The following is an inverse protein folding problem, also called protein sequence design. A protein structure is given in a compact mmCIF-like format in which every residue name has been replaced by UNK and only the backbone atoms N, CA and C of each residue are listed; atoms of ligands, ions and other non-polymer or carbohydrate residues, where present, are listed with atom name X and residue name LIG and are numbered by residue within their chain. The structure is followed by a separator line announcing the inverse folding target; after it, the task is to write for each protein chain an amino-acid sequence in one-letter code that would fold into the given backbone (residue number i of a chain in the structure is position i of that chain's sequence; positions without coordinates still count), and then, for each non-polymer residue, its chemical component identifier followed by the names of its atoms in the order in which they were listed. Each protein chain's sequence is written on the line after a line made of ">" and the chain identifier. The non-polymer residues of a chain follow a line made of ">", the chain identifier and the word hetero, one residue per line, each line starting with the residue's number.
data_IF_068534259841
#
_entry.id   IF_068534259841
#
_cell.length_a   1.000
_cell.length_b   1.000
_cell.length_c   1.000
_cell.angle_alpha   90.00
_cell.angle_beta   90.00
_cell.angle_gamma   90.00
#
_symmetry.space_group_name_H-M   'P 1'
#
loop_
_entity.id
_entity.type
_entity.pdbx_description
1 polymer ?
2 polymer ?
3 non-polymer ?
4 water ?
#
# COMPACT_ATOMS: atom_id res chain seq x y z
N UNK A 18 6.56 -3.89 -47.89
CA UNK A 18 7.04 -5.27 -47.99
C UNK A 18 6.88 -6.06 -46.64
N UNK A 19 7.24 -5.55 -45.43
CA UNK A 19 7.06 -6.39 -44.20
C UNK A 19 5.59 -6.54 -43.77
N UNK A 20 4.65 -5.81 -44.43
CA UNK A 20 3.20 -5.81 -44.20
C UNK A 20 2.57 -7.05 -44.91
N UNK A 21 3.08 -7.41 -46.11
CA UNK A 21 2.60 -8.54 -46.89
C UNK A 21 3.00 -9.89 -46.25
N UNK A 22 4.12 -9.92 -45.47
CA UNK A 22 4.66 -11.10 -44.77
C UNK A 22 3.67 -11.60 -43.71
N UNK A 23 3.19 -10.69 -42.84
CA UNK A 23 2.24 -11.00 -41.76
C UNK A 23 0.83 -11.28 -42.37
N UNK A 24 0.50 -10.63 -43.52
CA UNK A 24 -0.76 -10.82 -44.24
C UNK A 24 -0.82 -12.22 -44.85
N UNK A 25 0.35 -12.78 -45.20
CA UNK A 25 0.52 -14.12 -45.77
C UNK A 25 0.63 -15.16 -44.65
N UNK A 26 1.63 -15.00 -43.75
CA UNK A 26 1.89 -15.91 -42.62
C UNK A 26 1.84 -15.15 -41.29
N UNK A 27 0.68 -15.13 -40.66
CA UNK A 27 0.46 -14.45 -39.38
C UNK A 27 -0.30 -15.26 -38.36
N UNK A 28 0.14 -15.21 -37.10
CA UNK A 28 -0.48 -15.93 -36.00
C UNK A 28 -1.74 -15.21 -35.53
N UNK A 29 -2.90 -15.78 -35.87
CA UNK A 29 -4.23 -15.26 -35.50
C UNK A 29 -4.40 -15.47 -33.99
N UNK A 30 -4.02 -14.43 -33.21
CA UNK A 30 -4.03 -14.46 -31.74
C UNK A 30 -5.39 -14.01 -31.15
N UNK A 31 -6.44 -13.91 -32.00
CA UNK A 31 -7.79 -13.52 -31.58
C UNK A 31 -8.53 -14.67 -30.90
N UNK A 32 -9.35 -14.33 -29.88
CA UNK A 32 -10.19 -15.26 -29.12
C UNK A 32 -11.32 -15.79 -30.01
N UNK A 33 -11.97 -14.87 -30.75
CA UNK A 33 -13.07 -15.14 -31.68
C UNK A 33 -12.57 -15.89 -32.94
N UNK A 34 -11.26 -15.78 -33.25
CA UNK A 34 -10.55 -16.39 -34.39
C UNK A 34 -11.22 -15.96 -35.71
N UNK A 35 -10.99 -14.69 -36.10
CA UNK A 35 -11.57 -14.08 -37.31
C UNK A 35 -10.51 -13.32 -38.16
N UNK A 36 -9.19 -13.67 -38.00
CA UNK A 36 -8.00 -13.11 -38.68
C UNK A 36 -7.79 -11.58 -38.38
N UNK A 37 -8.54 -11.05 -37.41
CA UNK A 37 -8.52 -9.65 -36.99
C UNK A 37 -7.21 -9.09 -36.47
N UNK A 38 -6.41 -9.92 -35.79
CA UNK A 38 -5.09 -9.55 -35.24
C UNK A 38 -4.11 -10.68 -35.60
N UNK A 39 -3.12 -10.38 -36.48
CA UNK A 39 -2.12 -11.37 -36.92
C UNK A 39 -0.72 -10.92 -36.48
N UNK A 40 0.06 -11.84 -35.88
CA UNK A 40 1.40 -11.54 -35.39
C UNK A 40 2.50 -12.35 -36.11
N UNK A 41 3.72 -11.79 -36.13
CA UNK A 41 4.93 -12.40 -36.67
C UNK A 41 6.09 -11.79 -35.86
N UNK A 42 6.83 -12.65 -35.14
CA UNK A 42 7.93 -12.20 -34.29
C UNK A 42 9.15 -11.91 -35.16
N UNK A 43 9.62 -10.65 -35.13
CA UNK A 43 10.80 -10.19 -35.86
C UNK A 43 12.08 -10.53 -35.05
N UNK A 44 12.07 -10.22 -33.74
CA UNK A 44 13.16 -10.46 -32.79
C UNK A 44 12.58 -11.06 -31.51
N UNK A 45 13.08 -12.24 -31.10
CA UNK A 45 12.58 -12.93 -29.89
C UNK A 45 13.06 -12.23 -28.59
N UNK A 46 12.38 -12.55 -27.48
CA UNK A 46 12.67 -12.01 -26.16
C UNK A 46 13.00 -13.06 -25.12
N UNK A 47 13.85 -12.69 -24.14
CA UNK A 47 14.29 -13.60 -23.07
C UNK A 47 13.29 -13.65 -21.90
N UNK A 48 13.11 -14.84 -21.34
CA UNK A 48 12.19 -15.14 -20.25
C UNK A 48 10.86 -15.62 -20.79
N UNK A 49 10.16 -16.53 -20.06
CA UNK A 49 8.87 -17.03 -20.54
C UNK A 49 7.69 -16.35 -19.80
N UNK A 50 7.93 -15.12 -19.32
CA UNK A 50 6.91 -14.31 -18.68
C UNK A 50 6.32 -13.35 -19.69
N UNK A 51 4.98 -13.37 -19.81
CA UNK A 51 4.17 -12.50 -20.68
C UNK A 51 3.42 -11.52 -19.78
N UNK A 52 3.21 -10.23 -20.20
CA UNK A 52 2.49 -9.29 -19.34
C UNK A 52 1.02 -9.66 -19.15
N UNK A 53 0.49 -9.35 -17.95
CA UNK A 53 -0.90 -9.61 -17.57
C UNK A 53 -1.72 -8.31 -17.47
N UNK A 54 -3.04 -8.45 -17.26
CA UNK A 54 -3.99 -7.35 -17.08
C UNK A 54 -3.46 -6.42 -15.98
N UNK A 55 -3.58 -5.11 -16.22
CA UNK A 55 -3.18 -4.05 -15.29
C UNK A 55 -1.70 -3.77 -15.11
N UNK A 56 -0.83 -4.48 -15.84
CA UNK A 56 0.60 -4.28 -15.73
C UNK A 56 1.05 -3.02 -16.47
N UNK A 57 2.06 -2.33 -15.94
CA UNK A 57 2.64 -1.11 -16.52
C UNK A 57 3.64 -1.55 -17.60
N UNK A 58 3.18 -1.51 -18.84
CA UNK A 58 3.91 -1.93 -20.02
C UNK A 58 4.64 -0.75 -20.69
N UNK A 59 5.98 -0.91 -20.86
CA UNK A 59 6.91 0.01 -21.50
C UNK A 59 7.20 -0.51 -22.91
N UNK A 60 6.77 0.22 -23.97
CA UNK A 60 6.98 -0.21 -25.38
C UNK A 60 7.54 0.88 -26.28
N UNK A 61 8.07 0.44 -27.42
CA UNK A 61 8.60 1.25 -28.50
C UNK A 61 7.88 0.82 -29.76
N UNK A 62 7.30 1.76 -30.53
CA UNK A 62 6.58 1.37 -31.74
C UNK A 62 6.73 2.36 -32.89
N UNK A 63 6.35 1.88 -34.10
CA UNK A 63 6.27 2.57 -35.39
C UNK A 63 4.92 2.21 -35.99
N UNK A 64 4.15 3.22 -36.39
CA UNK A 64 2.83 2.99 -36.97
C UNK A 64 2.76 3.37 -38.43
N UNK A 65 2.37 2.42 -39.28
CA UNK A 65 2.22 2.62 -40.73
C UNK A 65 0.83 2.22 -41.19
N UNK A 66 0.20 3.04 -42.06
CA UNK A 66 -1.15 2.82 -42.60
C UNK A 66 -1.19 1.66 -43.62
N UNK A 67 -2.37 1.44 -44.23
CA UNK A 67 -2.64 0.40 -45.23
C UNK A 67 -1.72 0.50 -46.46
N UNK A 68 -1.36 1.72 -46.92
CA UNK A 68 -0.48 1.92 -48.07
C UNK A 68 1.01 1.86 -47.66
N UNK A 69 1.31 2.24 -46.42
CA UNK A 69 2.66 2.24 -45.86
C UNK A 69 3.10 3.56 -45.24
N UNK A 70 2.23 4.57 -45.25
CA UNK A 70 2.47 5.91 -44.70
C UNK A 70 2.70 5.84 -43.17
N UNK A 71 3.87 6.33 -42.71
CA UNK A 71 4.20 6.36 -41.28
C UNK A 71 3.41 7.48 -40.59
N UNK A 72 2.31 7.11 -39.90
CA UNK A 72 1.42 8.08 -39.25
C UNK A 72 1.96 8.61 -37.91
N UNK A 73 2.25 7.71 -36.96
CA UNK A 73 2.72 8.07 -35.63
C UNK A 73 3.77 7.04 -35.20
N UNK A 74 4.85 7.52 -34.56
CA UNK A 74 5.96 6.66 -34.14
C UNK A 74 6.60 7.13 -32.83
N UNK A 75 7.04 6.16 -32.00
CA UNK A 75 7.74 6.39 -30.74
C UNK A 75 9.24 6.48 -31.00
N UNK A 76 9.74 5.74 -32.02
CA UNK A 76 11.15 5.72 -32.46
C UNK A 76 11.56 7.08 -33.06
N UNK A 77 10.55 7.91 -33.45
CA UNK A 77 10.70 9.28 -33.93
C UNK A 77 10.46 10.25 -32.73
N UNK A 78 11.01 9.82 -31.57
CA UNK A 78 11.02 10.44 -30.23
C UNK A 78 12.10 9.75 -29.37
N UNK A 79 12.42 8.47 -29.68
CA UNK A 79 13.38 7.55 -29.02
C UNK A 79 13.02 7.30 -27.53
N UNK A 80 11.99 8.02 -27.03
CA UNK A 80 11.45 7.93 -25.68
C UNK A 80 10.27 6.96 -25.68
N UNK A 81 10.26 5.96 -24.77
CA UNK A 81 9.18 4.97 -24.77
C UNK A 81 7.84 5.48 -24.24
N UNK A 82 6.77 4.77 -24.64
CA UNK A 82 5.38 4.99 -24.29
C UNK A 82 4.96 3.93 -23.28
N UNK A 83 4.57 4.39 -22.09
CA UNK A 83 4.16 3.56 -20.96
C UNK A 83 2.62 3.63 -20.78
N UNK A 84 1.95 2.46 -20.76
CA UNK A 84 0.50 2.38 -20.55
C UNK A 84 0.14 1.11 -19.78
N UNK A 85 -1.07 1.04 -19.22
CA UNK A 85 -1.55 -0.13 -18.48
C UNK A 85 -2.29 -1.06 -19.45
N UNK A 86 -1.75 -2.28 -19.61
CA UNK A 86 -2.22 -3.32 -20.53
C UNK A 86 -3.51 -3.95 -20.05
N UNK A 87 -4.44 -4.12 -20.98
CA UNK A 87 -5.76 -4.72 -20.75
C UNK A 87 -6.60 -3.83 -19.88
N UNK A 88 -6.50 -2.52 -20.10
CA UNK A 88 -7.24 -1.53 -19.33
C UNK A 88 -8.00 -0.60 -20.31
N UNK A 89 -8.05 -1.01 -21.59
CA UNK A 89 -8.71 -0.28 -22.67
C UNK A 89 -8.07 1.05 -23.00
N UNK A 90 -6.78 1.21 -22.63
CA UNK A 90 -5.97 2.42 -22.82
C UNK A 90 -5.42 2.52 -24.26
N UNK A 91 -5.42 1.38 -24.99
CA UNK A 91 -5.00 1.28 -26.40
C UNK A 91 -6.06 0.47 -27.19
N UNK A 92 -5.94 0.44 -28.54
CA UNK A 92 -6.84 -0.30 -29.44
C UNK A 92 -6.91 -1.79 -29.03
N UNK A 93 -8.07 -2.42 -29.34
CA UNK A 93 -8.42 -3.81 -29.04
C UNK A 93 -7.25 -4.75 -29.38
N UNK A 94 -6.70 -4.59 -30.60
CA UNK A 94 -5.60 -5.36 -31.17
C UNK A 94 -4.32 -5.32 -30.32
N UNK A 95 -4.01 -4.16 -29.73
CA UNK A 95 -2.82 -4.00 -28.90
C UNK A 95 -2.97 -4.69 -27.55
N UNK A 96 -4.19 -4.61 -26.92
CA UNK A 96 -4.47 -5.25 -25.62
C UNK A 96 -4.36 -6.79 -25.75
N UNK A 97 -4.78 -7.35 -26.92
CA UNK A 97 -4.69 -8.78 -27.25
C UNK A 97 -3.22 -9.10 -27.59
N UNK A 98 -2.61 -8.23 -28.40
CA UNK A 98 -1.23 -8.30 -28.87
C UNK A 98 -0.16 -8.42 -27.81
N UNK A 99 0.26 -7.28 -27.23
CA UNK A 99 1.31 -7.13 -26.21
C UNK A 99 1.23 -8.22 -25.10
N UNK A 100 0.02 -8.75 -24.82
CA UNK A 100 -0.26 -9.81 -23.85
C UNK A 100 0.43 -11.15 -24.18
N UNK A 101 0.69 -11.39 -25.48
CA UNK A 101 1.30 -12.62 -26.00
C UNK A 101 2.84 -12.51 -26.09
N UNK A 102 3.37 -11.28 -25.96
CA UNK A 102 4.79 -10.92 -26.08
C UNK A 102 5.65 -11.24 -24.85
N UNK A 103 6.96 -11.50 -25.08
CA UNK A 103 8.01 -11.74 -24.07
C UNK A 103 8.85 -10.47 -23.95
N UNK A 104 9.67 -10.31 -22.88
CA UNK A 104 10.46 -9.07 -22.72
C UNK A 104 11.60 -8.99 -23.77
N UNK A 105 11.72 -7.82 -24.40
CA UNK A 105 12.72 -7.53 -25.43
C UNK A 105 12.28 -7.92 -26.83
N UNK A 106 11.06 -8.47 -26.96
CA UNK A 106 10.46 -8.93 -28.21
C UNK A 106 10.11 -7.77 -29.16
N UNK A 107 10.28 -8.00 -30.46
CA UNK A 107 9.88 -7.13 -31.57
C UNK A 107 8.97 -7.98 -32.45
N UNK A 108 7.72 -7.53 -32.63
CA UNK A 108 6.76 -8.26 -33.45
C UNK A 108 6.00 -7.30 -34.34
N UNK A 109 5.55 -7.80 -35.48
CA UNK A 109 4.80 -7.02 -36.44
C UNK A 109 3.33 -7.43 -36.33
N UNK A 110 2.47 -6.44 -36.02
CA UNK A 110 1.03 -6.66 -35.87
C UNK A 110 0.23 -6.09 -37.04
N UNK A 111 -0.71 -6.91 -37.55
CA UNK A 111 -1.65 -6.55 -38.62
C UNK A 111 -3.04 -6.54 -38.01
N UNK A 112 -3.62 -5.33 -37.88
CA UNK A 112 -4.87 -5.11 -37.18
C UNK A 112 -6.01 -4.67 -38.10
N UNK A 113 -7.11 -5.45 -38.08
CA UNK A 113 -8.34 -5.18 -38.82
C UNK A 113 -9.05 -3.94 -38.21
N UNK A 114 -9.84 -3.16 -38.99
CA UNK A 114 -10.52 -1.98 -38.40
C UNK A 114 -11.40 -2.31 -37.21
N UNK A 115 -11.92 -3.55 -37.18
CA UNK A 115 -12.79 -4.12 -36.14
C UNK A 115 -12.07 -4.18 -34.78
N UNK A 116 -10.74 -4.29 -34.81
CA UNK A 116 -9.88 -4.35 -33.64
C UNK A 116 -9.03 -3.08 -33.49
N UNK A 117 -9.21 -2.11 -34.40
CA UNK A 117 -8.48 -0.84 -34.41
C UNK A 117 -9.39 0.36 -34.05
N UNK A 118 -9.70 1.26 -35.02
CA UNK A 118 -10.50 2.46 -34.78
C UNK A 118 -11.93 2.39 -35.41
N UNK A 119 -12.28 1.22 -35.93
CA UNK A 119 -13.59 0.95 -36.55
C UNK A 119 -13.79 1.70 -37.85
N UNK A 120 -15.07 1.98 -38.14
CA UNK A 120 -15.47 2.75 -39.32
C UNK A 120 -15.25 4.22 -39.05
N UNK A 121 -15.28 4.60 -37.75
CA UNK A 121 -15.12 5.96 -37.27
C UNK A 121 -13.73 6.53 -37.59
N UNK A 122 -12.70 5.67 -37.48
CA UNK A 122 -11.31 6.04 -37.69
C UNK A 122 -10.80 6.94 -36.58
N UNK A 123 -9.78 7.75 -36.87
CA UNK A 123 -9.23 8.75 -35.96
C UNK A 123 -8.68 9.90 -36.81
N UNK A 124 -9.54 10.40 -37.72
CA UNK A 124 -9.29 11.46 -38.70
C UNK A 124 -8.65 12.71 -38.07
N UNK A 125 -7.72 13.40 -38.77
CA UNK A 125 -7.24 13.19 -40.15
C UNK A 125 -6.12 12.15 -40.33
N UNK A 126 -5.62 11.54 -39.23
CA UNK A 126 -4.49 10.61 -39.26
C UNK A 126 -4.88 9.20 -39.75
N UNK A 127 -5.91 8.59 -39.12
CA UNK A 127 -6.38 7.23 -39.44
C UNK A 127 -7.69 7.30 -40.22
N UNK A 128 -7.74 6.74 -41.46
CA UNK A 128 -9.00 6.72 -42.20
C UNK A 128 -10.02 5.70 -41.65
N UNK A 129 -11.22 5.75 -42.24
CA UNK A 129 -12.39 4.91 -41.99
C UNK A 129 -12.08 3.49 -42.43
N UNK A 130 -12.41 2.49 -41.58
CA UNK A 130 -12.18 1.06 -41.81
C UNK A 130 -10.76 0.84 -42.34
N UNK A 131 -9.77 1.14 -41.47
CA UNK A 131 -8.36 1.07 -41.81
C UNK A 131 -7.65 -0.10 -41.14
N UNK A 132 -6.94 -0.89 -41.96
CA UNK A 132 -6.13 -2.02 -41.56
C UNK A 132 -4.75 -1.43 -41.29
N UNK A 133 -4.38 -1.36 -40.01
CA UNK A 133 -3.14 -0.75 -39.55
C UNK A 133 -2.03 -1.74 -39.31
N UNK A 134 -0.80 -1.27 -39.53
CA UNK A 134 0.43 -2.02 -39.30
C UNK A 134 1.20 -1.38 -38.15
N UNK A 135 1.78 -2.22 -37.29
CA UNK A 135 2.57 -1.77 -36.16
C UNK A 135 3.83 -2.58 -36.02
N UNK A 136 4.86 -1.98 -35.39
CA UNK A 136 6.12 -2.61 -35.04
C UNK A 136 6.33 -2.30 -33.57
N UNK A 137 5.96 -3.24 -32.68
CA UNK A 137 5.99 -3.04 -31.23
C UNK A 137 7.16 -3.81 -30.58
N UNK A 138 7.95 -3.08 -29.78
CA UNK A 138 9.10 -3.55 -29.04
C UNK A 138 8.78 -3.48 -27.54
N UNK A 139 8.56 -4.66 -26.89
CA UNK A 139 8.25 -4.73 -25.46
C UNK A 139 9.55 -4.51 -24.67
N UNK A 140 9.86 -3.23 -24.35
CA UNK A 140 11.06 -2.76 -23.65
C UNK A 140 11.20 -3.35 -22.24
N UNK A 141 10.13 -3.28 -21.44
CA UNK A 141 10.01 -3.76 -20.06
C UNK A 141 8.54 -3.75 -19.64
N UNK A 142 8.19 -4.55 -18.61
CA UNK A 142 6.84 -4.60 -18.05
C UNK A 142 6.92 -4.97 -16.60
N UNK A 143 6.19 -4.23 -15.78
CA UNK A 143 6.12 -4.37 -14.33
C UNK A 143 4.68 -4.56 -13.88
N UNK A 144 4.50 -5.22 -12.76
CA UNK A 144 3.18 -5.37 -12.16
C UNK A 144 2.80 -4.10 -11.42
N UNK A 145 1.51 -3.95 -11.13
CA UNK A 145 0.94 -2.79 -10.45
C UNK A 145 1.39 -2.70 -8.96
N UNK A 146 2.14 -1.64 -8.63
CA UNK A 146 2.64 -1.33 -7.28
C UNK A 146 1.51 -0.61 -6.50
N UNK A 147 0.66 -1.39 -5.80
CA UNK A 147 -0.53 -0.92 -5.06
C UNK A 147 -0.32 0.28 -4.11
N UNK A 148 0.84 0.41 -3.49
CA UNK A 148 1.03 1.52 -2.56
C UNK A 148 2.29 2.31 -2.90
N UNK A 149 2.80 2.12 -4.13
CA UNK A 149 3.94 2.80 -4.75
C UNK A 149 5.22 2.71 -3.88
N UNK A 150 5.35 1.62 -3.08
CA UNK A 150 6.50 1.38 -2.20
C UNK A 150 7.23 0.06 -2.54
N UNK A 151 6.64 -0.72 -3.43
CA UNK A 151 7.17 -2.02 -3.84
C UNK A 151 6.78 -3.12 -2.88
N UNK A 152 5.97 -2.77 -1.88
CA UNK A 152 5.53 -3.70 -0.85
C UNK A 152 4.47 -4.68 -1.29
N UNK A 153 3.59 -4.23 -2.21
CA UNK A 153 2.55 -5.08 -2.78
C UNK A 153 2.54 -4.85 -4.31
N UNK A 154 2.97 -5.86 -5.07
CA UNK A 154 2.96 -5.84 -6.52
C UNK A 154 1.89 -6.82 -6.95
N UNK A 155 0.81 -6.31 -7.54
CA UNK A 155 -0.33 -7.07 -8.02
C UNK A 155 -0.22 -7.40 -9.53
N UNK A 156 -0.58 -8.62 -9.89
CA UNK A 156 -0.65 -9.10 -11.27
C UNK A 156 -2.06 -9.69 -11.43
N UNK A 157 -2.90 -9.12 -12.31
CA UNK A 157 -4.27 -9.61 -12.40
C UNK A 157 -4.46 -10.73 -13.46
N UNK A 158 -5.09 -11.81 -12.98
CA UNK A 158 -5.48 -13.01 -13.72
C UNK A 158 -6.89 -12.81 -14.28
N UNK A 159 -7.84 -12.35 -13.43
CA UNK A 159 -9.24 -12.09 -13.79
C UNK A 159 -9.74 -10.78 -13.22
N UNK A 160 -10.49 -10.03 -14.06
CA UNK A 160 -11.15 -8.79 -13.69
C UNK A 160 -12.36 -9.12 -12.84
N UNK A 161 -12.63 -8.28 -11.84
CA UNK A 161 -13.80 -8.42 -10.99
C UNK A 161 -15.04 -7.83 -11.62
N UNK A 162 -16.23 -8.32 -11.21
CA UNK A 162 -17.55 -7.84 -11.68
C UNK A 162 -17.95 -6.63 -10.85
N UNK A 163 -17.20 -6.44 -9.77
CA UNK A 163 -17.38 -5.38 -8.78
C UNK A 163 -17.66 -3.97 -9.24
N UNK A 164 -18.36 -3.25 -8.34
CA UNK A 164 -18.79 -1.85 -8.40
C UNK A 164 -18.27 -1.09 -7.16
N UNK A 165 -17.97 -1.86 -6.09
CA UNK A 165 -17.46 -1.45 -4.79
C UNK A 165 -16.38 -2.42 -4.32
N UNK A 166 -15.43 -1.92 -3.54
CA UNK A 166 -14.38 -2.77 -2.99
C UNK A 166 -14.67 -3.06 -1.52
N UNK A 167 -14.17 -4.15 -0.88
CA UNK A 167 -14.39 -4.29 0.57
C UNK A 167 -13.63 -3.20 1.34
N UNK A 168 -14.13 -2.86 2.53
CA UNK A 168 -13.56 -1.83 3.43
C UNK A 168 -13.03 -2.48 4.71
N UNK A 169 -12.14 -1.77 5.43
CA UNK A 169 -11.54 -2.24 6.69
C UNK A 169 -12.64 -2.55 7.70
N UNK A 170 -12.96 -3.83 7.82
CA UNK A 170 -14.02 -4.30 8.70
C UNK A 170 -15.02 -5.21 8.00
N UNK A 171 -14.93 -5.28 6.65
CA UNK A 171 -15.78 -6.13 5.83
C UNK A 171 -15.45 -7.56 6.04
N UNK A 172 -16.46 -8.42 6.08
CA UNK A 172 -16.27 -9.87 6.17
C UNK A 172 -16.13 -10.37 4.74
N UNK A 173 -15.03 -11.06 4.43
CA UNK A 173 -14.78 -11.56 3.08
C UNK A 173 -14.66 -13.06 3.05
N UNK A 174 -15.03 -13.64 1.89
CA UNK A 174 -14.92 -15.06 1.54
C UNK A 174 -13.96 -15.10 0.39
N UNK A 175 -12.78 -15.67 0.63
CA UNK A 175 -11.72 -15.71 -0.38
C UNK A 175 -11.10 -17.07 -0.47
N UNK A 176 -10.41 -17.36 -1.61
CA UNK A 176 -9.56 -18.54 -1.79
C UNK A 176 -8.15 -18.04 -1.74
N UNK A 177 -7.31 -18.68 -0.95
CA UNK A 177 -5.95 -18.23 -0.74
C UNK A 177 -4.91 -19.32 -0.93
N UNK A 178 -3.92 -19.02 -1.78
CA UNK A 178 -2.76 -19.87 -2.06
C UNK A 178 -1.50 -19.07 -1.76
N UNK A 179 -0.66 -19.57 -0.85
CA UNK A 179 0.56 -18.89 -0.46
C UNK A 179 1.84 -19.65 -0.66
N UNK A 180 2.83 -18.99 -1.31
CA UNK A 180 4.15 -19.58 -1.59
C UNK A 180 5.30 -18.74 -1.01
N UNK A 181 6.31 -19.43 -0.48
CA UNK A 181 7.50 -18.85 0.10
C UNK A 181 8.74 -19.49 -0.56
N UNK A 182 9.27 -18.82 -1.57
CA UNK A 182 10.40 -19.33 -2.34
C UNK A 182 10.02 -20.49 -3.23
N UNK A 183 8.75 -20.49 -3.64
CA UNK A 183 8.15 -21.50 -4.48
C UNK A 183 7.46 -22.60 -3.71
N UNK A 184 7.58 -22.60 -2.39
CA UNK A 184 6.97 -23.65 -1.58
C UNK A 184 5.61 -23.19 -1.09
N UNK A 185 4.56 -24.00 -1.34
CA UNK A 185 3.20 -23.72 -0.91
C UNK A 185 3.01 -24.12 0.55
N UNK A 186 2.67 -23.16 1.39
CA UNK A 186 2.47 -23.32 2.84
C UNK A 186 0.98 -23.12 3.21
N UNK A 187 0.22 -22.51 2.30
CA UNK A 187 -1.19 -22.26 2.46
C UNK A 187 -1.95 -22.50 1.17
N UNK A 188 -3.11 -23.16 1.24
CA UNK A 188 -4.00 -23.35 0.08
C UNK A 188 -5.40 -23.65 0.59
N UNK A 189 -6.21 -22.61 0.80
CA UNK A 189 -7.54 -22.80 1.38
C UNK A 189 -8.53 -21.70 1.10
N UNK A 190 -9.81 -22.05 1.16
CA UNK A 190 -10.95 -21.14 1.16
C UNK A 190 -11.06 -20.63 2.60
N UNK A 191 -10.89 -19.32 2.83
CA UNK A 191 -10.93 -18.79 4.20
C UNK A 191 -11.89 -17.61 4.29
N UNK A 192 -12.65 -17.56 5.39
CA UNK A 192 -13.56 -16.43 5.68
C UNK A 192 -13.05 -15.65 6.90
N UNK A 193 -12.83 -14.34 6.73
CA UNK A 193 -12.32 -13.45 7.79
C UNK A 193 -12.73 -11.98 7.57
N UNK A 194 -12.48 -11.12 8.57
CA UNK A 194 -12.76 -9.67 8.55
C UNK A 194 -11.51 -8.90 8.04
N UNK A 195 -11.68 -8.05 7.02
CA UNK A 195 -10.60 -7.22 6.51
C UNK A 195 -10.07 -6.39 7.66
N UNK A 196 -8.77 -6.51 7.92
CA UNK A 196 -8.07 -5.81 8.99
C UNK A 196 -7.64 -6.76 10.10
N UNK A 197 -8.33 -7.94 10.18
CA UNK A 197 -8.19 -9.02 11.16
C UNK A 197 -7.68 -10.35 10.52
N UNK A 198 -6.74 -10.23 9.58
CA UNK A 198 -6.14 -11.38 8.93
C UNK A 198 -5.30 -12.27 9.84
N UNK A 199 -4.63 -11.66 10.83
CA UNK A 199 -3.78 -12.36 11.81
C UNK A 199 -4.49 -13.49 12.53
N UNK A 200 -5.79 -13.28 12.77
CA UNK A 200 -6.67 -14.24 13.42
C UNK A 200 -6.74 -15.55 12.61
N UNK A 201 -6.57 -15.46 11.28
CA UNK A 201 -6.62 -16.62 10.39
C UNK A 201 -5.26 -16.90 9.73
N UNK A 202 -4.16 -16.44 10.35
CA UNK A 202 -2.79 -16.61 9.88
C UNK A 202 -2.64 -16.09 8.44
N UNK A 203 -3.18 -14.89 8.18
CA UNK A 203 -3.12 -14.19 6.89
C UNK A 203 -2.25 -12.93 7.12
N UNK A 204 -1.25 -12.64 6.25
CA UNK A 204 -0.41 -11.45 6.47
C UNK A 204 -1.17 -10.15 6.10
N UNK A 205 -0.83 -9.05 6.80
CA UNK A 205 -1.46 -7.73 6.67
C UNK A 205 -1.64 -7.28 5.20
N UNK A 206 -0.71 -7.70 4.33
CA UNK A 206 -0.71 -7.40 2.90
C UNK A 206 -2.01 -7.77 2.20
N UNK A 207 -2.58 -8.93 2.54
CA UNK A 207 -3.80 -9.45 1.94
C UNK A 207 -4.96 -8.50 2.27
N UNK A 208 -5.13 -8.14 3.55
CA UNK A 208 -6.18 -7.22 4.01
C UNK A 208 -6.05 -5.90 3.27
N UNK A 209 -4.80 -5.37 3.15
CA UNK A 209 -4.53 -4.09 2.49
C UNK A 209 -4.87 -4.14 1.01
N UNK A 210 -4.52 -5.26 0.32
CA UNK A 210 -4.77 -5.48 -1.11
C UNK A 210 -6.25 -5.74 -1.41
N UNK A 211 -6.99 -6.40 -0.47
CA UNK A 211 -8.42 -6.70 -0.61
C UNK A 211 -9.28 -5.44 -0.78
N UNK A 212 -8.88 -4.32 -0.14
CA UNK A 212 -9.55 -3.04 -0.24
C UNK A 212 -9.45 -2.46 -1.66
N UNK A 213 -8.44 -2.88 -2.45
CA UNK A 213 -8.24 -2.44 -3.83
C UNK A 213 -8.71 -3.54 -4.82
N UNK A 214 -9.37 -4.58 -4.29
CA UNK A 214 -9.87 -5.71 -5.09
C UNK A 214 -11.36 -5.62 -5.28
N UNK A 215 -11.87 -6.25 -6.35
CA UNK A 215 -13.28 -6.34 -6.73
C UNK A 215 -13.80 -7.75 -6.52
N UNK A 216 -15.13 -7.93 -6.34
CA UNK A 216 -15.74 -9.25 -6.21
C UNK A 216 -15.54 -10.01 -7.53
N UNK A 217 -14.99 -11.22 -7.43
CA UNK A 217 -14.66 -12.19 -8.48
C UNK A 217 -13.28 -11.90 -9.11
N UNK A 218 -12.47 -11.05 -8.45
CA UNK A 218 -11.14 -10.77 -8.96
C UNK A 218 -10.18 -11.90 -8.57
N UNK A 219 -9.34 -12.30 -9.53
CA UNK A 219 -8.29 -13.30 -9.32
C UNK A 219 -6.97 -12.62 -9.58
N UNK A 220 -6.11 -12.54 -8.55
CA UNK A 220 -4.83 -11.88 -8.74
C UNK A 220 -3.69 -12.51 -7.93
N UNK A 221 -2.50 -12.29 -8.45
CA UNK A 221 -1.25 -12.66 -7.83
C UNK A 221 -0.78 -11.39 -7.09
N UNK A 222 -0.23 -11.57 -5.88
CA UNK A 222 0.29 -10.47 -5.06
C UNK A 222 1.64 -10.86 -4.56
N UNK A 223 2.64 -9.99 -4.74
CA UNK A 223 3.98 -10.22 -4.22
C UNK A 223 4.08 -9.35 -3.00
N UNK A 224 4.10 -10.00 -1.83
CA UNK A 224 4.18 -9.33 -0.54
C UNK A 224 5.62 -9.18 -0.12
N UNK A 225 6.09 -7.95 -0.20
CA UNK A 225 7.43 -7.57 0.20
C UNK A 225 7.60 -7.67 1.71
N UNK A 226 8.85 -7.53 2.21
CA UNK A 226 9.09 -7.65 3.65
C UNK A 226 8.08 -6.94 4.59
N UNK A 227 7.60 -5.75 4.21
CA UNK A 227 6.71 -4.98 5.09
C UNK A 227 5.26 -5.49 5.13
N UNK A 228 4.81 -6.16 4.07
CA UNK A 228 3.41 -6.56 4.03
C UNK A 228 3.21 -8.04 4.24
N UNK A 229 4.29 -8.76 4.55
CA UNK A 229 4.27 -10.19 4.85
C UNK A 229 4.14 -10.43 6.34
N UNK A 230 4.77 -11.51 6.86
CA UNK A 230 4.67 -11.86 8.28
C UNK A 230 5.70 -11.12 9.15
N UNK A 231 6.59 -10.39 8.49
CA UNK A 231 7.59 -9.55 9.16
C UNK A 231 8.71 -10.23 9.90
N UNK A 232 9.36 -9.45 10.79
CA UNK A 232 10.55 -9.76 11.58
C UNK A 232 10.48 -11.09 12.39
N UNK A 233 9.27 -11.54 12.75
CA UNK A 233 9.01 -12.74 13.51
C UNK A 233 8.93 -14.01 12.64
N UNK A 234 8.48 -13.84 11.41
CA UNK A 234 8.28 -14.95 10.50
C UNK A 234 7.03 -15.72 10.90
N UNK A 235 6.76 -16.82 10.21
CA UNK A 235 5.60 -17.63 10.53
C UNK A 235 6.11 -19.05 10.74
N UNK A 236 6.50 -19.35 12.00
CA UNK A 236 7.10 -20.66 12.29
C UNK A 236 6.26 -21.87 11.86
N UNK A 237 4.91 -21.83 11.99
CA UNK A 237 4.04 -22.94 11.61
C UNK A 237 4.07 -23.19 10.11
N UNK A 238 4.30 -22.14 9.30
CA UNK A 238 4.43 -22.26 7.85
C UNK A 238 5.90 -22.35 7.44
N UNK A 239 6.81 -22.43 8.42
CA UNK A 239 8.24 -22.52 8.19
C UNK A 239 8.80 -21.34 7.41
N UNK A 240 8.16 -20.15 7.57
CA UNK A 240 8.51 -18.89 6.94
C UNK A 240 9.45 -18.14 7.86
N UNK A 241 10.63 -17.80 7.34
CA UNK A 241 11.68 -17.06 8.01
C UNK A 241 11.34 -15.57 8.16
N UNK A 242 12.03 -14.78 9.04
CA UNK A 242 11.73 -13.34 9.14
C UNK A 242 11.86 -12.58 7.82
N UNK A 243 10.96 -11.60 7.62
CA UNK A 243 10.86 -10.70 6.47
C UNK A 243 10.99 -11.43 5.12
N UNK A 244 10.45 -12.66 5.03
CA UNK A 244 10.50 -13.43 3.79
C UNK A 244 9.53 -12.85 2.79
N UNK A 245 9.89 -12.86 1.51
CA UNK A 245 9.01 -12.36 0.46
C UNK A 245 7.98 -13.47 0.12
N UNK A 246 6.70 -13.11 0.11
CA UNK A 246 5.65 -14.09 -0.15
C UNK A 246 4.86 -13.78 -1.39
N UNK A 247 4.50 -14.82 -2.15
CA UNK A 247 3.65 -14.68 -3.33
C UNK A 247 2.34 -15.37 -3.02
N UNK A 248 1.26 -14.61 -3.10
CA UNK A 248 -0.07 -15.13 -2.88
C UNK A 248 -0.95 -15.05 -4.11
N UNK A 249 -1.88 -15.98 -4.19
CA UNK A 249 -2.91 -16.08 -5.20
C UNK A 249 -4.23 -15.92 -4.46
N UNK A 250 -4.88 -14.77 -4.62
CA UNK A 250 -6.15 -14.47 -3.93
C UNK A 250 -7.29 -14.37 -4.93
N UNK A 251 -8.43 -15.00 -4.59
CA UNK A 251 -9.67 -14.91 -5.35
C UNK A 251 -10.74 -14.36 -4.39
N UNK A 252 -11.21 -13.14 -4.63
CA UNK A 252 -12.27 -12.56 -3.82
C UNK A 252 -13.60 -13.16 -4.28
N UNK A 253 -14.04 -14.23 -3.57
CA UNK A 253 -15.25 -15.00 -3.91
C UNK A 253 -16.50 -14.17 -3.66
N UNK A 254 -16.52 -13.41 -2.55
CA UNK A 254 -17.60 -12.55 -2.10
C UNK A 254 -17.17 -11.76 -0.87
N UNK A 255 -17.92 -10.69 -0.56
CA UNK A 255 -17.69 -9.87 0.62
C UNK A 255 -18.96 -9.14 1.00
N UNK A 256 -19.02 -8.70 2.26
CA UNK A 256 -20.10 -7.92 2.80
C UNK A 256 -19.45 -6.75 3.57
N UNK A 257 -19.57 -5.52 3.02
CA UNK A 257 -18.95 -4.27 3.53
C UNK A 257 -19.36 -3.96 4.96
N UNK A 258 -18.46 -3.31 5.69
CA UNK A 258 -18.70 -2.85 7.06
C UNK A 258 -19.61 -1.63 6.99
N UNK A 259 -20.45 -1.44 8.04
CA UNK A 259 -21.30 -0.25 8.13
C UNK A 259 -20.38 0.97 8.27
N UNK A 260 -20.72 2.05 7.56
CA UNK A 260 -19.98 3.29 7.61
C UNK A 260 -20.29 3.98 8.91
N UNK A 261 -19.41 4.89 9.33
CA UNK A 261 -19.56 5.64 10.57
C UNK A 261 -21.02 6.21 10.73
N UNK A 262 -21.57 6.85 9.68
CA UNK A 262 -22.92 7.46 9.71
C UNK A 262 -24.07 6.46 9.52
N UNK A 263 -23.75 5.21 9.17
CA UNK A 263 -24.76 4.18 8.96
C UNK A 263 -25.18 3.56 10.31
N UNK A 264 -24.40 3.83 11.36
CA UNK A 264 -24.64 3.34 12.71
C UNK A 264 -25.18 4.44 13.61
N UNK A 265 -26.14 4.09 14.47
CA UNK A 265 -26.69 4.98 15.49
C UNK A 265 -25.71 4.99 16.69
N UNK A 266 -25.93 5.85 17.69
CA UNK A 266 -25.06 5.93 18.88
C UNK A 266 -25.11 4.62 19.68
N UNK A 267 -26.30 4.00 19.80
CA UNK A 267 -26.49 2.73 20.52
C UNK A 267 -25.50 1.66 19.97
N UNK A 268 -25.48 1.46 18.63
CA UNK A 268 -24.57 0.54 17.94
C UNK A 268 -23.14 0.95 18.19
N UNK A 269 -22.79 2.23 17.91
CA UNK A 269 -21.43 2.76 18.07
C UNK A 269 -20.89 2.51 19.47
N UNK A 270 -21.70 2.70 20.52
CA UNK A 270 -21.25 2.45 21.89
C UNK A 270 -21.12 0.93 22.21
N UNK A 271 -21.97 0.07 21.60
CA UNK A 271 -21.88 -1.40 21.75
C UNK A 271 -20.60 -1.88 21.10
N UNK A 272 -20.36 -1.38 19.87
CA UNK A 272 -19.20 -1.76 19.07
C UNK A 272 -17.89 -1.20 19.62
N UNK A 273 -17.95 -0.04 20.30
CA UNK A 273 -16.80 0.60 20.92
C UNK A 273 -16.15 -0.33 21.93
N UNK A 274 -16.95 -0.95 22.81
CA UNK A 274 -16.46 -1.87 23.84
C UNK A 274 -15.84 -3.13 23.25
N UNK A 275 -16.51 -3.74 22.23
CA UNK A 275 -16.04 -4.96 21.54
C UNK A 275 -14.68 -4.69 20.91
N UNK A 276 -14.60 -3.67 20.02
CA UNK A 276 -13.36 -3.34 19.31
C UNK A 276 -12.28 -2.83 20.30
N UNK A 277 -12.66 -2.19 21.45
CA UNK A 277 -11.66 -1.74 22.41
C UNK A 277 -11.02 -2.96 23.06
N UNK A 278 -11.86 -3.93 23.47
CA UNK A 278 -11.41 -5.16 24.08
C UNK A 278 -10.53 -5.94 23.09
N UNK A 279 -10.97 -6.04 21.81
CA UNK A 279 -10.25 -6.72 20.73
C UNK A 279 -8.89 -6.04 20.50
N UNK A 280 -8.86 -4.72 20.59
CA UNK A 280 -7.65 -3.92 20.42
C UNK A 280 -6.63 -4.19 21.51
N UNK A 281 -7.11 -4.30 22.76
CA UNK A 281 -6.30 -4.55 23.95
C UNK A 281 -5.70 -5.96 23.84
N UNK A 282 -6.50 -6.95 23.39
CA UNK A 282 -6.06 -8.33 23.14
C UNK A 282 -4.84 -8.28 22.20
N UNK A 283 -4.98 -7.58 21.05
CA UNK A 283 -3.90 -7.45 20.05
C UNK A 283 -2.64 -6.82 20.61
N UNK A 284 -2.84 -5.77 21.43
CA UNK A 284 -1.78 -5.02 22.06
C UNK A 284 -0.93 -5.92 22.97
N UNK A 285 -1.60 -6.64 23.90
CA UNK A 285 -0.99 -7.55 24.87
C UNK A 285 -0.27 -8.67 24.15
N UNK A 286 -0.78 -9.05 22.99
CA UNK A 286 -0.18 -10.07 22.14
C UNK A 286 1.01 -9.56 21.34
N UNK A 287 1.20 -8.25 21.30
CA UNK A 287 2.33 -7.63 20.60
C UNK A 287 2.07 -7.40 19.13
N UNK A 288 0.79 -7.54 18.73
CA UNK A 288 0.34 -7.33 17.36
C UNK A 288 -0.22 -5.90 17.27
N UNK A 289 0.70 -4.90 17.38
CA UNK A 289 0.42 -3.46 17.45
C UNK A 289 -0.26 -2.87 16.22
N UNK A 290 0.04 -3.40 15.03
CA UNK A 290 -0.55 -3.01 13.74
C UNK A 290 -2.05 -3.23 13.77
N UNK A 291 -2.48 -4.39 14.31
CA UNK A 291 -3.85 -4.85 14.43
C UNK A 291 -4.54 -4.12 15.60
N UNK A 292 -3.75 -3.71 16.62
CA UNK A 292 -4.28 -2.94 17.75
C UNK A 292 -4.71 -1.55 17.25
N UNK A 293 -3.83 -0.90 16.45
CA UNK A 293 -4.07 0.41 15.82
C UNK A 293 -5.39 0.38 15.01
N UNK A 294 -5.62 -0.69 14.23
CA UNK A 294 -6.83 -0.84 13.43
C UNK A 294 -8.11 -0.82 14.33
N UNK A 295 -8.16 -1.64 15.39
CA UNK A 295 -9.33 -1.76 16.27
C UNK A 295 -9.65 -0.46 17.00
N UNK A 296 -8.63 0.21 17.57
CA UNK A 296 -8.84 1.47 18.28
C UNK A 296 -9.24 2.58 17.31
N UNK A 297 -8.67 2.57 16.10
CA UNK A 297 -8.95 3.55 15.06
C UNK A 297 -10.40 3.57 14.60
N UNK A 298 -11.15 2.50 14.92
CA UNK A 298 -12.57 2.36 14.61
C UNK A 298 -13.35 3.23 15.56
N UNK A 299 -12.97 3.22 16.84
CA UNK A 299 -13.59 4.06 17.88
C UNK A 299 -13.44 5.55 17.48
N UNK A 300 -12.20 5.96 17.11
CA UNK A 300 -11.90 7.34 16.69
C UNK A 300 -12.78 7.70 15.47
N UNK A 301 -12.80 6.85 14.44
CA UNK A 301 -13.62 7.05 13.24
C UNK A 301 -15.13 7.18 13.55
N UNK A 302 -15.63 6.45 14.55
CA UNK A 302 -17.05 6.44 14.85
C UNK A 302 -17.52 7.53 15.80
N UNK A 303 -16.68 8.00 16.71
CA UNK A 303 -17.16 8.89 17.78
C UNK A 303 -16.57 10.30 17.87
N UNK A 304 -15.45 10.58 17.18
CA UNK A 304 -14.75 11.88 17.29
C UNK A 304 -15.61 13.10 16.93
N UNK A 305 -16.35 13.04 15.82
CA UNK A 305 -17.13 14.20 15.33
C UNK A 305 -18.61 14.26 15.77
N UNK A 306 -19.07 13.27 16.55
CA UNK A 306 -20.47 13.18 16.99
C UNK A 306 -20.89 14.33 17.91
N UNK A 307 -22.19 14.69 17.85
CA UNK A 307 -22.84 15.75 18.63
C UNK A 307 -24.34 15.47 18.74
N UNK A 308 -24.99 16.09 19.73
CA UNK A 308 -26.42 15.92 19.96
C UNK A 308 -26.74 14.59 20.60
N UNK A 309 -25.91 14.20 21.58
CA UNK A 309 -25.98 12.96 22.35
C UNK A 309 -26.59 13.18 23.74
N UNK A 310 -27.10 12.13 24.38
CA UNK A 310 -27.63 12.24 25.75
C UNK A 310 -26.46 12.44 26.74
N UNK A 311 -26.74 12.91 27.96
CA UNK A 311 -25.71 13.12 28.98
C UNK A 311 -24.91 11.83 29.21
N UNK A 312 -25.62 10.69 29.27
CA UNK A 312 -25.04 9.35 29.47
C UNK A 312 -24.26 8.89 28.24
N UNK A 313 -24.79 9.15 27.03
CA UNK A 313 -24.18 8.78 25.75
C UNK A 313 -22.90 9.54 25.53
N UNK A 314 -22.92 10.86 25.79
CA UNK A 314 -21.81 11.79 25.61
C UNK A 314 -20.66 11.46 26.56
N UNK A 315 -20.96 11.21 27.86
CA UNK A 315 -19.95 10.86 28.88
C UNK A 315 -19.25 9.53 28.51
N UNK A 316 -20.03 8.54 28.03
CA UNK A 316 -19.56 7.22 27.59
C UNK A 316 -18.67 7.35 26.34
N UNK A 317 -19.15 8.05 25.30
CA UNK A 317 -18.47 8.30 24.04
C UNK A 317 -17.12 8.95 24.29
N UNK A 318 -17.09 9.89 25.23
CA UNK A 318 -15.86 10.62 25.58
C UNK A 318 -14.89 9.69 26.26
N UNK A 319 -15.38 8.74 27.08
CA UNK A 319 -14.52 7.76 27.77
C UNK A 319 -13.80 6.88 26.77
N UNK A 320 -14.54 6.31 25.79
CA UNK A 320 -13.98 5.45 24.73
C UNK A 320 -13.04 6.24 23.86
N UNK A 321 -13.43 7.49 23.54
CA UNK A 321 -12.60 8.34 22.69
C UNK A 321 -11.26 8.66 23.33
N UNK A 322 -11.23 9.04 24.62
CA UNK A 322 -9.97 9.32 25.32
C UNK A 322 -9.14 8.02 25.47
N UNK A 323 -9.78 6.86 25.73
CA UNK A 323 -9.09 5.58 25.84
C UNK A 323 -8.40 5.26 24.52
N UNK A 324 -9.17 5.29 23.41
CA UNK A 324 -8.66 5.00 22.06
C UNK A 324 -7.43 5.87 21.75
N UNK A 325 -7.50 7.18 21.99
CA UNK A 325 -6.38 8.09 21.72
C UNK A 325 -5.15 7.75 22.56
N UNK A 326 -5.32 7.49 23.86
CA UNK A 326 -4.20 7.11 24.75
C UNK A 326 -3.61 5.74 24.36
N UNK A 327 -4.46 4.80 23.93
CA UNK A 327 -4.02 3.47 23.54
C UNK A 327 -3.28 3.53 22.20
N UNK A 328 -3.78 4.34 21.26
CA UNK A 328 -3.15 4.53 19.98
C UNK A 328 -1.79 5.17 20.16
N UNK A 329 -1.64 6.09 21.13
CA UNK A 329 -0.34 6.69 21.43
C UNK A 329 0.64 5.59 21.83
N UNK A 330 0.18 4.67 22.70
CA UNK A 330 0.91 3.51 23.20
C UNK A 330 1.37 2.64 22.04
N UNK A 331 0.44 2.29 21.13
CA UNK A 331 0.69 1.50 19.92
C UNK A 331 1.75 2.13 19.06
N UNK A 332 1.58 3.43 18.72
CA UNK A 332 2.48 4.16 17.85
C UNK A 332 3.87 4.30 18.45
N UNK A 333 3.99 4.37 19.79
CA UNK A 333 5.29 4.43 20.45
C UNK A 333 6.04 3.09 20.23
N UNK A 334 5.33 1.98 20.48
CA UNK A 334 5.84 0.63 20.30
C UNK A 334 6.07 0.34 18.80
N UNK A 335 5.35 1.01 17.88
CA UNK A 335 5.51 0.84 16.43
C UNK A 335 6.63 1.72 15.85
N UNK A 336 7.35 2.47 16.73
CA UNK A 336 8.47 3.37 16.43
C UNK A 336 8.03 4.56 15.54
N UNK A 337 6.70 4.81 15.49
CA UNK A 337 6.05 5.88 14.74
C UNK A 337 5.68 7.01 15.73
N UNK A 338 6.72 7.72 16.20
CA UNK A 338 6.65 8.77 17.22
C UNK A 338 5.85 10.01 16.78
N UNK A 339 5.73 10.32 15.47
CA UNK A 339 4.95 11.50 15.05
C UNK A 339 3.43 11.26 15.29
N UNK A 340 2.93 10.08 14.92
CA UNK A 340 1.56 9.63 15.10
C UNK A 340 1.21 9.56 16.58
N UNK A 341 2.20 9.18 17.42
CA UNK A 341 2.11 9.09 18.87
C UNK A 341 1.82 10.46 19.48
N UNK A 342 2.57 11.51 19.04
CA UNK A 342 2.40 12.92 19.46
C UNK A 342 1.01 13.40 18.98
N UNK A 343 0.62 13.03 17.72
CA UNK A 343 -0.66 13.36 17.13
C UNK A 343 -1.80 12.87 18.01
N UNK A 344 -1.72 11.60 18.45
CA UNK A 344 -2.73 10.98 19.32
C UNK A 344 -2.74 11.61 20.72
N UNK A 345 -1.56 11.86 21.31
CA UNK A 345 -1.42 12.53 22.59
C UNK A 345 -2.10 13.91 22.52
N UNK A 346 -1.89 14.64 21.42
CA UNK A 346 -2.50 15.95 21.16
C UNK A 346 -4.03 15.85 21.15
N UNK A 347 -4.56 14.78 20.53
CA UNK A 347 -6.01 14.57 20.47
C UNK A 347 -6.54 14.29 21.87
N UNK A 348 -5.89 13.37 22.59
CA UNK A 348 -6.22 12.97 23.96
C UNK A 348 -6.20 14.18 24.89
N UNK A 349 -5.11 14.98 24.81
CA UNK A 349 -4.92 16.17 25.64
C UNK A 349 -5.90 17.24 25.24
N UNK A 350 -6.44 17.12 24.02
CA UNK A 350 -7.54 17.98 23.57
C UNK A 350 -8.72 17.76 24.51
N UNK A 351 -9.18 16.50 24.59
CA UNK A 351 -10.29 16.03 25.45
C UNK A 351 -9.99 16.21 26.96
N UNK A 352 -8.80 15.79 27.43
CA UNK A 352 -8.37 15.90 28.83
C UNK A 352 -6.96 16.51 28.88
N UNK A 353 -6.93 17.83 29.01
CA UNK A 353 -5.76 18.70 29.07
C UNK A 353 -4.77 18.33 30.18
N UNK A 354 -5.24 17.60 31.22
CA UNK A 354 -4.45 17.21 32.39
C UNK A 354 -4.06 15.73 32.42
N UNK A 355 -4.44 14.92 31.37
CA UNK A 355 -4.16 13.48 31.34
C UNK A 355 -2.68 13.19 31.50
N UNK A 356 -2.33 12.43 32.56
CA UNK A 356 -0.97 12.02 32.92
C UNK A 356 -0.32 11.22 31.81
N UNK A 357 -1.01 10.17 31.35
CA UNK A 357 -0.55 9.27 30.29
C UNK A 357 -0.34 10.03 28.99
N UNK A 358 -1.31 10.86 28.61
CA UNK A 358 -1.23 11.65 27.40
C UNK A 358 -0.02 12.57 27.36
N UNK A 359 0.21 13.26 28.48
CA UNK A 359 1.32 14.17 28.67
C UNK A 359 2.65 13.42 28.67
N UNK A 360 2.72 12.29 29.42
CA UNK A 360 3.91 11.46 29.54
C UNK A 360 4.29 10.88 28.18
N UNK A 361 3.36 10.16 27.54
CA UNK A 361 3.57 9.55 26.23
C UNK A 361 3.97 10.60 25.18
N UNK A 362 3.50 11.86 25.33
CA UNK A 362 3.88 12.95 24.43
C UNK A 362 5.36 13.24 24.63
N UNK A 363 5.81 13.34 25.90
CA UNK A 363 7.21 13.55 26.23
C UNK A 363 8.09 12.40 25.76
N UNK A 364 7.57 11.17 25.82
CA UNK A 364 8.29 9.99 25.35
C UNK A 364 8.60 10.08 23.87
N UNK A 365 7.59 10.31 23.04
CA UNK A 365 7.75 10.37 21.59
C UNK A 365 8.55 11.59 21.15
N UNK A 366 8.48 12.67 21.92
CA UNK A 366 9.18 13.90 21.57
C UNK A 366 10.64 13.77 21.89
N UNK A 367 10.97 13.06 22.99
CA UNK A 367 12.36 12.80 23.39
C UNK A 367 13.01 11.91 22.34
N UNK A 368 12.21 11.00 21.76
CA UNK A 368 12.64 10.06 20.74
C UNK A 368 12.82 10.75 19.39
N UNK A 369 12.06 11.81 19.12
CA UNK A 369 12.23 12.61 17.89
C UNK A 369 13.27 13.71 18.11
N UNK A 370 14.00 13.61 19.25
CA UNK A 370 15.07 14.49 19.70
C UNK A 370 14.60 15.94 19.89
N UNK A 371 13.35 16.12 20.32
CA UNK A 371 12.75 17.43 20.63
C UNK A 371 12.78 17.58 22.15
N UNK A 372 14.01 17.62 22.69
CA UNK A 372 14.38 17.61 24.10
C UNK A 372 13.66 18.65 24.92
N UNK A 373 13.79 19.94 24.57
CA UNK A 373 13.12 21.00 25.32
C UNK A 373 11.60 20.86 25.23
N UNK A 374 11.07 20.48 24.06
CA UNK A 374 9.64 20.25 23.86
C UNK A 374 9.16 19.11 24.83
N UNK A 375 9.94 18.01 24.90
CA UNK A 375 9.70 16.85 25.77
C UNK A 375 9.87 17.20 27.25
N UNK A 376 10.84 18.08 27.60
CA UNK A 376 11.13 18.53 28.97
C UNK A 376 9.87 19.05 29.61
N UNK A 377 9.17 19.91 28.86
CA UNK A 377 7.92 20.55 29.24
C UNK A 377 6.81 19.56 29.51
N UNK A 378 6.70 18.53 28.64
CA UNK A 378 5.69 17.49 28.77
C UNK A 378 5.89 16.72 30.08
N UNK A 379 7.12 16.24 30.35
CA UNK A 379 7.41 15.54 31.59
C UNK A 379 7.27 16.47 32.80
N UNK A 380 7.49 17.78 32.61
CA UNK A 380 7.36 18.78 33.68
C UNK A 380 5.88 18.95 34.01
N UNK A 381 5.02 19.06 32.96
CA UNK A 381 3.58 19.18 33.06
C UNK A 381 2.97 17.89 33.67
N UNK A 382 3.71 16.75 33.58
CA UNK A 382 3.31 15.46 34.18
C UNK A 382 3.44 15.58 35.70
N UNK A 383 4.58 16.15 36.18
CA UNK A 383 4.83 16.34 37.61
C UNK A 383 3.84 17.33 38.21
N UNK A 384 3.37 18.30 37.39
CA UNK A 384 2.34 19.25 37.77
C UNK A 384 1.06 18.49 38.14
N UNK A 385 0.76 17.41 37.38
CA UNK A 385 -0.40 16.53 37.61
C UNK A 385 -0.02 15.62 38.79
N UNK A 386 0.76 14.55 38.56
CA UNK A 386 1.18 13.64 39.63
C UNK A 386 2.64 13.93 39.99
N UNK A 387 2.90 14.58 41.14
CA UNK A 387 4.29 14.86 41.53
C UNK A 387 4.99 13.63 42.10
N UNK A 388 4.22 12.58 42.43
CA UNK A 388 4.71 11.33 43.01
C UNK A 388 5.11 10.34 41.91
N UNK A 389 5.06 10.78 40.64
CA UNK A 389 5.48 10.02 39.46
C UNK A 389 7.01 10.11 39.38
N UNK A 390 7.70 9.05 39.79
CA UNK A 390 9.16 8.97 39.82
C UNK A 390 9.76 8.99 38.42
N UNK A 391 9.05 8.38 37.44
CA UNK A 391 9.48 8.22 36.05
C UNK A 391 9.62 9.53 35.28
N UNK A 392 8.79 10.54 35.57
CA UNK A 392 8.88 11.82 34.87
C UNK A 392 10.16 12.57 35.25
N UNK A 393 10.58 12.46 36.53
CA UNK A 393 11.79 13.08 37.07
C UNK A 393 13.04 12.51 36.42
N UNK A 394 13.08 11.17 36.25
CA UNK A 394 14.19 10.43 35.65
C UNK A 394 14.35 10.80 34.18
N UNK A 395 13.21 11.05 33.49
CA UNK A 395 13.14 11.40 32.08
C UNK A 395 13.42 12.90 31.86
N UNK A 396 13.34 13.72 32.91
CA UNK A 396 13.66 15.14 32.81
C UNK A 396 15.18 15.25 32.80
N UNK A 397 15.84 14.50 33.70
CA UNK A 397 17.29 14.42 33.79
C UNK A 397 17.85 13.70 32.57
N UNK A 398 17.01 12.85 31.93
CA UNK A 398 17.37 12.14 30.71
C UNK A 398 17.36 13.12 29.55
N UNK A 399 16.35 14.01 29.50
CA UNK A 399 16.21 15.06 28.50
C UNK A 399 17.41 15.95 28.54
N UNK A 400 17.84 16.33 29.75
CA UNK A 400 19.02 17.18 30.01
C UNK A 400 20.30 16.51 29.47
N UNK A 401 20.58 15.28 29.90
CA UNK A 401 21.75 14.47 29.54
C UNK A 401 21.82 14.23 28.02
N UNK A 402 20.70 13.79 27.41
CA UNK A 402 20.65 13.48 25.98
C UNK A 402 20.71 14.74 25.11
N UNK A 403 20.23 15.90 25.61
CA UNK A 403 20.30 17.15 24.86
C UNK A 403 21.73 17.68 24.81
N UNK A 404 22.50 17.48 25.91
CA UNK A 404 23.91 17.90 26.01
C UNK A 404 24.77 17.06 25.05
N UNK A 405 24.41 15.77 24.88
CA UNK A 405 25.07 14.82 23.97
C UNK A 405 24.82 15.20 22.51
N UNK A 406 23.59 15.64 22.20
CA UNK A 406 23.19 16.02 20.85
C UNK A 406 23.95 17.25 20.36
N UNK A 407 24.18 18.24 21.24
CA UNK A 407 24.89 19.47 20.89
C UNK A 407 26.39 19.20 20.69
N UNK A 408 27.02 18.39 21.56
CA UNK A 408 28.43 18.04 21.43
C UNK A 408 28.68 17.32 20.11
N UNK A 409 27.80 16.37 19.77
CA UNK A 409 27.85 15.58 18.54
C UNK A 409 27.69 16.50 17.32
N UNK A 410 26.71 17.44 17.38
CA UNK A 410 26.43 18.42 16.33
C UNK A 410 27.60 19.36 16.14
N UNK A 411 28.29 19.72 17.25
CA UNK A 411 29.48 20.58 17.29
C UNK A 411 30.67 19.91 16.63
N UNK A 412 30.79 18.59 16.84
CA UNK A 412 31.87 17.76 16.29
C UNK A 412 31.71 17.61 14.80
N UNK A 413 30.52 17.17 14.31
CA UNK A 413 30.17 17.02 12.90
C UNK A 413 30.46 18.33 12.14
N UNK A 414 30.07 19.47 12.73
CA UNK A 414 30.27 20.80 12.17
C UNK A 414 31.76 21.11 12.09
N UNK A 415 32.53 20.84 13.17
CA UNK A 415 33.98 21.08 13.23
C UNK A 415 34.75 20.21 12.22
N UNK A 416 34.25 18.99 11.98
CA UNK A 416 34.86 18.08 11.02
C UNK A 416 34.45 18.48 9.58
N UNK A 417 33.18 18.91 9.35
CA UNK A 417 32.76 19.35 8.01
C UNK A 417 33.39 20.73 7.68
N UNK A 418 33.81 21.49 8.71
CA UNK A 418 34.56 22.74 8.55
C UNK A 418 35.95 22.37 8.08
N UNK A 419 36.49 21.24 8.59
CA UNK A 419 37.81 20.69 8.22
C UNK A 419 37.76 20.22 6.76
N UNK A 420 36.75 19.41 6.41
CA UNK A 420 36.53 18.85 5.08
C UNK A 420 36.44 19.98 4.04
N UNK A 421 35.55 20.97 4.27
CA UNK A 421 35.35 22.12 3.37
C UNK A 421 36.43 23.22 3.63
N UNK A 422 37.70 22.80 3.84
CA UNK A 422 38.87 23.66 4.10
C UNK A 422 40.18 22.94 3.78
N UNK A 423 40.21 21.60 3.91
CA UNK A 423 41.38 20.80 3.60
C UNK A 423 41.22 20.27 2.16
N UNK A 424 39.95 20.02 1.73
CA UNK A 424 39.62 19.57 0.38
C UNK A 424 39.40 20.78 -0.55
N UNK A 425 38.77 21.84 -0.02
CA UNK A 425 38.50 23.06 -0.77
C UNK A 425 39.79 23.88 -1.01
N UNK A 426 40.86 23.64 -0.22
CA UNK A 426 42.15 24.31 -0.37
C UNK A 426 42.95 23.70 -1.52
N UNK A 427 42.71 22.40 -1.82
CA UNK A 427 43.35 21.65 -2.92
C UNK A 427 42.84 22.15 -4.30
N UNK A 428 41.74 22.95 -4.30
CA UNK A 428 41.11 23.56 -5.49
C UNK A 428 41.95 24.76 -6.00
N UNK A 429 43.21 24.48 -6.37
CA UNK A 429 44.19 25.44 -6.89
C UNK A 429 44.94 24.83 -8.07
N UNK A 430 45.34 23.54 -7.96
CA UNK A 430 46.05 22.76 -8.98
C UNK A 430 45.77 21.26 -8.82
N UNK B 8 8.57 1.14 39.17
CA UNK B 8 7.19 0.73 39.44
C UNK B 8 6.18 1.68 38.75
N UNK B 9 6.67 2.81 38.18
CA UNK B 9 5.80 3.77 37.49
C UNK B 9 5.56 3.23 36.03
N UNK B 10 5.18 1.93 35.94
CA UNK B 10 4.88 1.17 34.73
C UNK B 10 3.45 1.43 34.26
N UNK B 11 2.73 2.33 34.97
CA UNK B 11 1.37 2.76 34.65
C UNK B 11 1.34 3.41 33.27
N UNK B 12 2.43 4.12 32.94
CA UNK B 12 2.62 4.86 31.68
C UNK B 12 2.78 3.90 30.49
N UNK B 13 2.76 2.58 30.77
CA UNK B 13 2.84 1.50 29.78
C UNK B 13 1.48 0.79 29.72
N UNK B 14 0.65 0.96 30.76
CA UNK B 14 -0.69 0.36 30.86
C UNK B 14 -1.66 0.99 29.88
N UNK B 15 -2.45 0.15 29.24
CA UNK B 15 -3.47 0.54 28.28
C UNK B 15 -4.79 0.78 29.06
N UNK B 16 -5.75 1.53 28.46
CA UNK B 16 -7.06 1.87 29.04
C UNK B 16 -8.23 1.21 28.28
#
# INVERSE_FOLDING_TARGET
>A
GPLGSMTTDEGAKNNEESPTATVAEQGEDITSKKDRGVLKIVKRVGNGEETPMIGDKVYVHYKGKLSNGKKFDSSHDRNEPFVFSLGKGQVIKAWDIGVATMKKGEICHLLCKPEYAYGSAGSLPKIPSNATLFFEIELLDFKGEDLFEDGGIIRRTKRKGEGYSNPNEGATVEIHLEGRCGGRMFDCRDVAFTVGEGEDHDIPIGIDKALEKMQREEQCILYLGPRYGFGEAGKPKFGIEPNAELIYEVTLKSFEKAKESWEMDTKEKLEQAAIVKEKGTVYFKGGKYMQAVIQYGKIVSWLEMEYGLSEKESKASESFLLAAFLNLAMCYLKLREYTKAVECCDKALGLDSANEKGLYRRGEAQLLMNEFESAKGDFEKVLEVNPQNKAARLQISMCQKKAKEHNERDRRIYANMFKKFAEQDAKEEANKAMGKKTSEGVTNEKGTDSQAMEEEKPEGHV
>B
HHHHHHDDTSRMEEVD
#
